data_IF_608641061639
#
_entry.id   IF_608641061639
#
_cell.length_a   1.000
_cell.length_b   1.000
_cell.length_c   1.000
_cell.angle_alpha   90.00
_cell.angle_beta   90.00
_cell.angle_gamma   90.00
#
_symmetry.space_group_name_H-M   'P 1'
#
loop_
_entity.id
_entity.type
_entity.pdbx_description
1 polymer ?
#
# COMPACT_ATOMS: atom_id res chain seq x y z
N UNK A 1 14.41 -7.74 -15.10
CA UNK A 1 14.17 -6.83 -16.15
C UNK A 1 13.09 -6.87 -17.30
N UNK A 2 13.25 -8.24 -17.74
CA UNK A 2 12.91 -8.93 -19.18
C UNK A 2 11.64 -9.05 -18.89
N UNK A 3 11.01 -9.21 -17.72
CA UNK A 3 9.77 -9.80 -17.28
C UNK A 3 8.33 -8.65 -17.17
N UNK A 4 9.11 -7.87 -17.38
CA UNK A 4 7.66 -6.37 -17.13
C UNK A 4 7.34 -6.11 -18.79
N UNK A 5 8.54 -5.83 -19.22
CA UNK A 5 8.23 -5.76 -20.79
C UNK A 5 7.66 -6.62 -21.32
N UNK A 6 8.10 -8.24 -21.49
CA UNK A 6 7.50 -9.37 -22.09
C UNK A 6 5.88 -9.14 -21.72
N UNK A 7 5.82 -8.66 -20.39
CA UNK A 7 3.97 -9.18 -20.14
C UNK A 7 3.52 -7.83 -20.56
N UNK A 8 4.35 -6.76 -21.37
CA UNK A 8 3.93 -5.48 -21.52
C UNK A 8 3.43 -6.04 -23.23
N UNK A 9 4.52 -6.44 -23.78
CA UNK A 9 4.80 -7.35 -25.09
C UNK A 9 3.35 -8.10 -25.47
N UNK A 10 3.31 -8.95 -24.54
CA UNK A 10 2.24 -10.11 -24.06
C UNK A 10 0.84 -9.19 -24.08
N UNK A 11 0.91 -8.68 -23.13
CA UNK A 11 -0.74 -7.43 -23.04
C UNK A 11 -0.83 -6.50 -24.54
N UNK A 12 -0.20 -6.50 -25.56
CA UNK A 12 -0.09 -5.88 -26.56
C UNK A 12 -0.37 -6.61 -27.96
N UNK A 13 0.22 -8.02 -27.56
CA UNK A 13 -0.37 -8.76 -28.37
C UNK A 13 -1.67 -9.36 -28.34
N UNK A 14 -2.52 -9.33 -26.93
CA UNK A 14 -3.79 -9.69 -26.30
C UNK A 14 -4.15 -8.52 -27.05
N UNK A 15 -4.05 -7.60 -27.06
CA UNK A 15 -4.88 -5.67 -27.56
C UNK A 15 -4.95 -6.25 -29.03
N UNK A 16 -4.22 -6.21 -29.77
CA UNK A 16 -4.23 -6.53 -31.08
C UNK A 16 -5.14 -8.17 -31.88
N UNK A 17 -5.66 -8.78 -30.51
CA UNK A 17 -6.15 -10.07 -30.77
C UNK A 17 -5.06 -11.45 -31.56
N UNK A 18 -3.98 -11.08 -31.49
CA UNK A 18 -2.76 -12.25 -32.20
C UNK A 18 -2.82 -13.30 -31.06
N UNK A 19 -3.14 -13.25 -29.76
CA UNK A 19 -2.88 -14.21 -28.95
C UNK A 19 -4.02 -14.54 -28.49
N UNK A 20 -4.18 -16.22 -28.83
CA UNK A 20 -5.58 -16.87 -28.03
C UNK A 20 -5.23 -17.30 -26.18
N UNK A 21 -4.28 -17.05 -26.05
CA UNK A 21 -4.13 -17.21 -24.59
C UNK A 21 -4.90 -16.53 -23.71
N UNK A 22 -5.14 -16.61 -22.35
CA UNK A 22 -5.36 -15.38 -21.31
C UNK A 22 -4.65 -15.29 -20.75
N UNK A 23 -4.61 -13.51 -20.28
CA UNK A 23 -3.59 -12.99 -19.71
C UNK A 23 -3.15 -13.64 -18.11
N UNK A 24 -4.48 -14.35 -17.75
CA UNK A 24 -4.01 -14.92 -16.45
C UNK A 24 -3.14 -16.31 -16.58
N UNK A 25 -3.63 -17.05 -17.83
CA UNK A 25 -2.43 -17.79 -17.88
C UNK A 25 -1.25 -17.97 -18.01
N UNK A 26 -0.45 -17.03 -18.79
CA UNK A 26 0.63 -16.03 -18.87
C UNK A 26 1.27 -15.79 -17.96
N UNK A 27 0.55 -14.64 -17.09
CA UNK A 27 1.15 -14.09 -15.97
C UNK A 27 1.28 -15.71 -14.55
N UNK A 28 0.18 -16.39 -14.81
CA UNK A 28 0.77 -17.65 -13.67
C UNK A 28 1.95 -18.45 -14.41
N UNK A 29 2.20 -18.36 -15.57
CA UNK A 29 3.76 -18.89 -16.49
C UNK A 29 4.66 -18.13 -15.69
N UNK A 30 4.82 -16.65 -15.98
CA UNK A 30 5.74 -15.64 -15.79
C UNK A 30 6.09 -15.34 -14.67
N UNK A 31 5.30 -15.70 -13.35
CA UNK A 31 5.53 -14.68 -11.95
C UNK A 31 4.96 -16.22 -11.27
N UNK A 32 4.01 -17.04 -11.32
CA UNK A 32 4.03 -18.55 -10.71
C UNK A 32 3.36 -18.26 -9.17
N UNK A 33 4.09 -18.79 -8.01
CA UNK A 33 3.94 -17.97 -6.92
C UNK A 33 4.80 -16.74 -6.35
N UNK A 34 5.53 -16.50 -7.21
CA UNK A 34 6.13 -15.38 -6.81
C UNK A 34 5.85 -13.66 -6.51
N UNK A 35 5.26 -13.92 -5.30
CA UNK A 35 4.52 -12.37 -5.12
C UNK A 35 4.78 -11.53 -5.15
N UNK A 36 6.23 -11.68 -4.35
CA UNK A 36 7.01 -10.13 -4.45
C UNK A 36 7.77 -9.36 -5.78
N UNK A 37 7.96 -10.57 -6.76
CA UNK A 37 8.33 -10.23 -8.29
C UNK A 37 7.43 -9.09 -9.06
N UNK A 38 5.77 -9.99 -8.71
CA UNK A 38 4.55 -9.70 -9.26
C UNK A 38 4.38 -7.74 -8.52
N UNK A 39 4.69 -7.82 -7.26
CA UNK A 39 4.81 -6.36 -6.75
C UNK A 39 5.59 -5.81 -7.44
N UNK A 40 7.00 -6.08 -7.13
CA UNK A 40 7.87 -4.92 -7.56
C UNK A 40 7.71 -5.12 -9.34
N UNK A 41 7.28 -5.76 -10.01
CA UNK A 41 7.06 -4.96 -11.22
C UNK A 41 6.26 -4.30 -11.62
N UNK A 42 4.92 -4.33 -11.13
CA UNK A 42 3.77 -3.46 -11.29
C UNK A 42 3.54 -2.48 -10.49
N UNK A 43 4.12 -2.38 -9.32
CA UNK A 43 3.69 -1.43 -8.22
C UNK A 43 4.87 -0.23 -8.12
N UNK A 44 6.19 -1.31 -8.13
CA UNK A 44 7.46 -0.32 -7.70
C UNK A 44 8.21 0.38 -8.87
N UNK A 45 8.41 -0.26 -10.25
CA UNK A 45 8.94 0.03 -11.61
C UNK A 45 7.61 1.38 -12.08
N UNK A 46 8.79 2.08 -12.06
CA UNK A 46 8.18 3.47 -13.07
C UNK A 46 7.81 3.42 -14.56
N UNK A 47 6.55 3.86 -15.09
CA UNK A 47 6.50 3.66 -16.59
C UNK A 47 7.62 4.42 -17.35
N UNK A 48 8.43 5.80 -16.89
CA UNK A 48 9.66 5.88 -17.80
C UNK A 48 10.94 5.77 -17.00
N UNK A 49 11.16 4.59 -16.44
CA UNK A 49 12.58 4.37 -15.81
C UNK A 49 13.78 4.06 -17.14
N UNK A 50 12.80 3.09 -17.83
CA UNK A 50 13.32 1.89 -18.21
C UNK A 50 12.83 2.59 -20.34
N UNK A 51 13.44 2.68 -21.05
CA UNK A 51 13.24 2.93 -22.41
C UNK A 51 12.36 1.48 -22.66
N UNK A 52 12.80 0.61 -22.64
CA UNK A 52 11.80 -0.27 -23.70
C UNK A 52 10.72 -0.30 -22.82
N UNK A 53 10.33 -0.01 -21.36
CA UNK A 53 9.32 -0.22 -20.68
C UNK A 53 8.20 0.99 -21.04
N UNK A 54 8.91 2.21 -21.47
CA UNK A 54 8.14 3.56 -21.91
C UNK A 54 7.60 3.45 -23.45
N UNK A 55 8.51 2.08 -24.42
CA UNK A 55 8.00 2.06 -25.77
C UNK A 55 6.97 0.98 -25.28
N UNK A 56 6.95 0.23 -24.73
CA UNK A 56 5.96 -0.83 -24.56
C UNK A 56 4.43 -0.32 -24.20
N UNK A 57 4.45 1.32 -23.11
CA UNK A 57 3.58 1.86 -22.77
C UNK A 57 3.02 2.68 -23.65
N UNK A 58 4.06 3.27 -24.44
CA UNK A 58 3.31 3.90 -26.04
C UNK A 58 2.16 3.15 -27.13
N UNK A 59 3.04 1.86 -26.82
CA UNK A 59 2.18 0.83 -28.02
C UNK A 59 0.97 0.69 -27.43
N UNK A 60 0.64 0.29 -26.00
CA UNK A 60 -0.43 0.14 -25.26
C UNK A 60 -1.64 1.43 -25.61
N UNK A 61 -0.96 2.22 -25.47
CA UNK A 61 -1.77 3.72 -25.89
C UNK A 61 -2.01 3.62 -27.01
N UNK A 62 -1.38 3.39 -28.05
CA UNK A 62 -1.63 3.35 -29.11
C UNK A 62 -3.05 2.46 -29.58
N UNK A 63 -2.70 0.73 -29.27
CA UNK A 63 -3.65 -0.18 -29.63
C UNK A 63 -4.98 0.23 -28.67
N UNK A 64 -4.96 1.10 -27.53
CA UNK A 64 -5.97 1.23 -26.88
C UNK A 64 -6.87 2.32 -27.86
N UNK A 65 -6.33 3.05 -28.50
CA UNK A 65 -6.42 4.24 -29.36
C UNK A 65 -7.06 5.42 -28.81
N UNK A 66 -6.04 5.89 -27.41
CA UNK A 66 -6.21 6.87 -26.31
C UNK A 66 -5.71 8.60 -27.21
N UNK A 67 -6.59 9.50 -27.31
CA UNK A 67 -6.58 10.87 -27.61
C UNK A 67 -5.06 11.18 -27.48
N UNK A 68 -4.24 11.65 -28.40
CA UNK A 68 -2.60 12.11 -28.38
C UNK A 68 -2.82 13.01 -27.00
N UNK A 69 -3.69 14.09 -26.58
CA UNK A 69 -3.37 15.12 -25.34
C UNK A 69 -3.70 14.33 -24.23
N UNK A 70 -4.51 13.58 -24.28
CA UNK A 70 -4.61 12.23 -23.23
C UNK A 70 -3.26 11.30 -22.70
N UNK A 71 -2.43 11.04 -24.05
CA UNK A 71 -1.39 10.33 -24.17
C UNK A 71 -0.25 11.12 -23.47
N UNK A 72 0.07 12.89 -23.03
CA UNK A 72 0.95 13.98 -22.01
C UNK A 72 0.47 12.79 -21.27
N UNK A 73 -0.74 12.75 -20.70
CA UNK A 73 -0.30 12.37 -18.95
C UNK A 73 0.41 11.28 -18.68
N UNK A 74 1.26 10.55 -19.41
CA UNK A 74 1.87 9.50 -19.35
C UNK A 74 3.45 10.12 -19.64
N UNK A 75 3.57 10.93 -20.19
CA UNK A 75 4.96 11.28 -20.62
C UNK A 75 5.35 12.07 -19.26
N UNK A 76 6.91 11.62 -19.43
CA UNK A 76 7.50 12.13 -18.39
C UNK A 76 6.94 11.52 -16.34
N UNK A 77 5.94 10.91 -16.73
CA UNK A 77 4.74 10.97 -15.55
C UNK A 77 5.58 9.75 -14.51
N UNK A 78 6.31 10.26 -13.59
CA UNK A 78 6.55 9.37 -11.82
C UNK A 78 5.33 8.62 -11.49
N UNK A 79 4.70 7.88 -12.48
CA UNK A 79 4.05 6.67 -12.03
C UNK A 79 4.44 5.20 -12.26
N UNK A 80 4.27 4.80 -11.44
CA UNK A 80 4.11 2.79 -11.93
C UNK A 80 2.97 2.03 -12.63
N UNK A 81 3.46 1.34 -13.17
CA UNK A 81 2.92 0.52 -14.10
C UNK A 81 1.36 0.59 -13.87
N UNK A 82 1.24 -0.11 -12.98
CA UNK A 82 -0.06 -0.11 -11.78
C UNK A 82 -0.70 1.39 -11.71
N UNK A 83 -0.56 2.18 -11.39
CA UNK A 83 -0.98 3.25 -11.46
C UNK A 83 -1.77 3.89 -13.20
N UNK A 84 -0.49 3.39 -13.91
CA UNK A 84 -0.35 3.92 -15.33
C UNK A 84 -2.11 3.13 -15.56
N UNK A 85 -2.16 1.81 -15.56
CA UNK A 85 -3.29 0.83 -15.76
C UNK A 85 -4.66 1.13 -15.15
N UNK A 86 -4.29 1.72 -14.24
CA UNK A 86 -5.44 2.00 -12.92
C UNK A 86 -5.94 3.58 -13.73
N UNK A 87 -5.51 4.19 -13.93
CA UNK A 87 -5.68 5.84 -14.76
C UNK A 87 -5.94 5.86 -16.27
N UNK A 88 -5.86 4.57 -16.93
CA UNK A 88 -6.08 4.09 -18.26
C UNK A 88 -7.27 3.56 -18.41
N UNK A 89 -7.84 2.65 -17.17
CA UNK A 89 -8.88 2.38 -16.70
C UNK A 89 -9.97 2.95 -16.57
N UNK A 90 -9.64 4.43 -16.04
CA UNK A 90 -10.45 5.20 -15.66
C UNK A 90 -10.93 6.23 -17.02
N UNK A 91 -9.94 6.47 -17.64
CA UNK A 91 -9.50 7.45 -19.08
C UNK A 91 -10.74 6.72 -20.13
N UNK A 92 -10.53 4.74 -20.04
CA UNK A 92 -11.69 4.51 -21.00
C UNK A 92 -13.20 4.06 -20.64
N UNK A 93 -13.41 4.72 -19.06
CA UNK A 93 -14.25 4.62 -18.33
C UNK A 93 -14.76 3.06 -17.97
N UNK A 94 -14.32 2.48 -18.05
CA UNK A 94 -14.08 0.64 -17.85
C UNK A 94 -14.60 0.16 -18.69
N UNK A 95 -14.46 0.60 -19.66
CA UNK A 95 -15.03 -0.38 -21.14
C UNK A 95 -14.25 -1.54 -21.85
N UNK A 96 -12.69 -1.05 -21.70
CA UNK A 96 -11.70 -1.74 -21.93
C UNK A 96 -11.34 -3.24 -21.06
N UNK A 97 -12.16 -4.57 -21.61
CA UNK A 97 -12.03 -5.34 -20.58
C UNK A 97 -10.65 -6.34 -20.40
N UNK A 98 -10.03 -5.77 -21.17
CA UNK A 98 -8.51 -6.34 -21.28
C UNK A 98 -7.91 -5.44 -20.08
N UNK A 99 -7.92 -4.42 -19.83
CA UNK A 99 -7.34 -3.67 -19.12
C UNK A 99 -7.52 -4.16 -17.88
N UNK A 100 -9.11 -4.14 -17.82
CA UNK A 100 -9.95 -4.65 -16.23
C UNK A 100 -9.57 -5.86 -15.83
N UNK A 101 -9.39 -6.61 -16.71
CA UNK A 101 -9.03 -8.06 -16.95
C UNK A 101 -7.48 -8.12 -15.96
N UNK A 102 -6.53 -7.19 -16.53
CA UNK A 102 -5.26 -6.85 -16.26
C UNK A 102 -5.20 -6.76 -14.75
N UNK A 103 -6.21 -5.32 -14.10
CA UNK A 103 -6.21 -4.77 -12.97
C UNK A 103 -6.51 -5.55 -12.22
N UNK A 104 -7.51 -6.48 -12.07
CA UNK A 104 -8.24 -7.68 -11.53
C UNK A 104 -7.18 -9.07 -11.01
N UNK A 105 -6.05 -9.19 -12.37
CA UNK A 105 -5.48 -10.34 -12.25
C UNK A 105 -4.49 -9.37 -11.02
N UNK A 106 -4.09 -8.99 -11.05
CA UNK A 106 -2.82 -8.09 -9.98
C UNK A 106 -3.36 -7.68 -8.98
N UNK A 107 -4.74 -7.11 -8.61
CA UNK A 107 -5.41 -6.64 -7.61
C UNK A 107 -5.80 -8.50 -6.62
N UNK A 108 -6.15 -9.78 -7.74
CA UNK A 108 -6.44 -10.79 -7.39
C UNK A 108 -5.18 -11.78 -6.20
N UNK A 109 -4.37 -11.24 -7.05
CA UNK A 109 -2.80 -11.38 -6.18
C UNK A 109 -2.40 -10.65 -4.85
N UNK A 110 -2.54 -9.52 -4.96
CA UNK A 110 -2.32 -9.04 -3.79
C UNK A 110 -3.80 -9.25 -2.87
N UNK A 111 -4.59 -9.51 -3.16
CA UNK A 111 -6.04 -9.82 -1.77
C UNK A 111 -5.48 -11.36 -1.17
N UNK A 112 -4.95 -12.37 -2.35
CA UNK A 112 -4.00 -13.46 -1.75
C UNK A 112 -3.28 -13.13 -0.94
N UNK A 113 -2.42 -12.59 -0.98
CA UNK A 113 -1.19 -12.35 0.30
C UNK A 113 -1.96 -11.29 1.40
N UNK A 114 -3.07 -10.51 0.77
CA UNK A 114 -4.12 -10.39 2.27
C UNK A 114 -4.69 -11.44 3.00
N UNK A 115 -5.09 -12.22 2.18
CA UNK A 115 -6.09 -13.13 2.71
C UNK A 115 -5.41 -14.24 3.74
N UNK A 116 -3.81 -14.65 2.93
CA UNK A 116 -3.38 -15.47 3.62
C UNK A 116 -2.37 -14.74 4.71
N UNK A 117 -2.20 -13.83 4.65
CA UNK A 117 -1.52 -12.95 6.18
C UNK A 117 -2.89 -12.70 7.07
N UNK A 118 -4.18 -12.32 6.85
CA UNK A 118 -5.22 -12.97 7.78
C UNK A 118 -5.47 -13.99 7.95
N UNK A 119 -5.30 -15.17 7.59
CA UNK A 119 -5.46 -16.43 7.90
C UNK A 119 -4.40 -17.45 9.03
N UNK A 120 -3.18 -16.18 8.28
CA UNK A 120 -2.29 -16.66 9.43
C UNK A 120 -2.49 -15.75 10.86
N UNK A 121 -2.71 -14.73 10.89
CA UNK A 121 -2.80 -13.97 12.03
C UNK A 121 -4.16 -14.52 12.90
N UNK A 122 -4.90 -14.74 12.45
CA UNK A 122 -6.65 -15.33 12.70
C UNK A 122 -5.99 -16.75 13.07
N UNK A 123 -5.26 -17.74 12.59
CA UNK A 123 -4.26 -18.88 12.96
C UNK A 123 -4.03 -18.89 14.25
N UNK A 124 -3.17 -18.07 14.21
CA UNK A 124 -1.86 -17.15 15.68
C UNK A 124 -2.58 -17.11 16.76
N UNK A 125 -4.20 -15.89 17.03
CA UNK A 125 -5.02 -16.20 17.88
C UNK A 125 -5.44 -17.11 17.78
N UNK A 126 -6.19 -18.07 17.51
CA UNK A 126 -6.90 -18.97 17.28
C UNK A 126 -5.74 -20.12 18.22
N UNK A 127 -4.29 -20.19 17.77
CA UNK A 127 -3.13 -21.24 17.92
C UNK A 127 -2.87 -20.46 19.38
N UNK A 128 -3.05 -19.11 20.07
CA UNK A 128 -2.81 -18.51 21.11
C UNK A 128 -3.85 -18.91 21.99
N UNK A 129 -4.79 -18.99 21.54
CA UNK A 129 -6.29 -19.17 22.80
C UNK A 129 -6.73 -20.70 22.93
N UNK A 130 -6.09 -21.34 21.57
CA UNK A 130 -6.37 -23.18 21.87
C UNK A 130 -5.17 -23.65 21.95
N UNK A 131 -4.03 -23.17 22.72
CA UNK A 131 -3.29 -23.62 23.15
C UNK A 131 -3.65 -24.71 24.16
N UNK A 132 -2.89 -26.09 24.00
CA UNK A 132 -3.35 -27.05 24.80
C UNK A 132 -3.16 -26.86 26.30
N UNK A 133 -2.61 -26.02 26.94
CA UNK A 133 -2.83 -25.77 28.15
C UNK A 133 -4.22 -24.80 28.54
N UNK A 134 -4.75 -24.03 27.58
CA UNK A 134 -6.34 -23.43 28.08
C UNK A 134 -7.20 -24.83 27.81
N UNK A 135 -7.11 -25.21 26.69
CA UNK A 135 -8.28 -25.79 26.28
C UNK A 135 -8.03 -27.37 26.97
N UNK A 136 -7.37 -28.07 27.89
CA UNK A 136 -7.39 -28.85 29.33
C UNK A 136 -7.69 -28.21 30.43
N UNK A 137 -8.30 -27.05 30.36
CA UNK A 137 -9.25 -26.40 31.55
C UNK A 137 -10.08 -25.62 30.89
N UNK A 138 -11.01 -26.09 30.54
CA UNK A 138 -12.73 -25.51 29.99
C UNK A 138 -13.25 -24.72 31.37
N UNK A 139 -12.99 -25.35 32.72
CA UNK A 139 -13.48 -24.85 33.70
C UNK A 139 -12.59 -23.28 34.19
N UNK A 140 -11.26 -23.31 33.76
CA UNK A 140 -10.75 -21.72 33.32
C UNK A 140 -11.23 -21.34 32.12
N UNK A 141 -11.37 -21.49 31.18
CA UNK A 141 -12.02 -21.06 30.08
C UNK A 141 -13.29 -20.44 30.64
N UNK A 142 -14.46 -21.33 31.02
CA UNK A 142 -15.02 -20.62 31.89
C UNK A 142 -15.66 -19.66 32.99
N UNK A 143 -14.30 -19.91 33.49
CA UNK A 143 -14.28 -18.69 35.16
C UNK A 143 -13.41 -17.54 34.40
N UNK A 144 -12.71 -17.65 32.83
CA UNK A 144 -12.31 -16.74 32.72
C UNK A 144 -13.46 -15.82 31.50
N UNK A 145 -14.44 -16.31 30.82
CA UNK A 145 -15.43 -15.87 30.02
C UNK A 145 -16.19 -15.31 31.10
N UNK A 146 -16.86 -15.53 32.52
CA UNK A 146 -17.14 -14.91 33.33
C UNK A 146 -16.21 -13.74 34.26
N UNK A 147 -15.39 -13.49 33.77
CA UNK A 147 -14.29 -12.67 34.55
C UNK A 147 -13.98 -11.39 33.84
N UNK A 148 -14.58 -10.41 34.16
CA UNK A 148 -14.04 -8.61 33.97
C UNK A 148 -12.51 -9.24 32.89
N UNK A 149 -11.35 -10.01 33.26
CA UNK A 149 -10.66 -10.11 32.99
C UNK A 149 -10.08 -10.44 31.09
N UNK A 150 -11.24 -11.29 31.09
CA UNK A 150 -11.51 -11.82 29.20
C UNK A 150 -11.46 -10.46 28.93
N UNK A 151 -11.62 -9.76 28.58
CA UNK A 151 -11.56 -8.56 27.49
C UNK A 151 -10.07 -8.13 27.48
N UNK A 152 -9.37 -7.33 28.76
CA UNK A 152 -7.82 -6.87 28.53
C UNK A 152 -7.49 -8.25 27.59
N UNK A 153 -7.59 -9.47 28.26
CA UNK A 153 -6.44 -10.36 27.64
C UNK A 153 -6.85 -10.81 26.37
N UNK A 154 -7.95 -10.91 25.90
CA UNK A 154 -8.46 -10.84 24.18
C UNK A 154 -7.88 -9.54 23.82
N UNK A 155 -8.02 -8.68 24.06
CA UNK A 155 -7.78 -7.62 23.55
C UNK A 155 -5.95 -7.23 23.28
N UNK A 156 -4.85 -7.84 24.45
CA UNK A 156 -3.83 -8.05 24.19
C UNK A 156 -3.18 -8.98 23.18
N UNK A 157 -3.66 -10.37 23.16
CA UNK A 157 -3.60 -11.78 22.30
C UNK A 157 -4.05 -11.27 20.73
N UNK A 158 -4.95 -10.21 20.67
CA UNK A 158 -5.41 -9.49 19.62
C UNK A 158 -3.79 -7.86 18.98
N UNK A 159 -3.81 -7.50 19.62
CA UNK A 159 -2.33 -6.64 19.86
C UNK A 159 -1.45 -7.40 19.40
N UNK A 160 -0.96 -8.56 19.97
CA UNK A 160 0.35 -8.99 19.60
C UNK A 160 0.28 -9.56 18.32
N UNK A 161 -1.03 -9.97 17.99
CA UNK A 161 -1.02 -11.02 16.90
C UNK A 161 -1.10 -10.03 15.84
N UNK A 162 -1.80 -8.66 15.72
CA UNK A 162 -2.09 -7.88 14.92
C UNK A 162 -0.61 -7.14 14.48
N UNK A 163 -0.24 -6.80 15.35
CA UNK A 163 1.54 -6.09 15.51
C UNK A 163 2.54 -6.85 14.72
N UNK A 164 2.75 -8.32 15.33
CA UNK A 164 3.64 -9.12 14.62
C UNK A 164 3.45 -9.55 13.23
N UNK A 165 1.87 -9.16 13.07
CA UNK A 165 1.60 -9.51 11.35
C UNK A 165 1.68 -8.73 10.55
N UNK A 166 1.47 -6.78 10.88
CA UNK A 166 1.78 -5.99 10.26
C UNK A 166 3.07 -5.48 10.67
N UNK A 167 3.63 -5.88 11.24
CA UNK A 167 5.81 -5.89 10.95
C UNK A 167 5.39 -6.62 10.18
N UNK A 168 5.25 -8.15 9.98
CA UNK A 168 5.88 -9.47 9.11
C UNK A 168 4.98 -8.94 7.82
N UNK A 169 4.11 -7.99 7.32
CA UNK A 169 3.70 -7.59 6.31
C UNK A 169 4.63 -6.61 5.85
N UNK A 170 4.76 -5.86 6.43
CA UNK A 170 5.47 -4.48 6.42
C UNK A 170 7.40 -4.92 5.72
N UNK A 171 7.55 -5.54 6.96
CA UNK A 171 8.99 -6.54 6.87
C UNK A 171 9.16 -7.09 5.26
N UNK A 172 8.12 -7.88 5.14
CA UNK A 172 8.38 -8.06 3.05
C UNK A 172 7.36 -7.52 2.57
N UNK A 173 6.94 -6.49 2.52
CA UNK A 173 6.23 -5.73 1.89
C UNK A 173 7.46 -4.71 0.95
N UNK A 174 7.54 -5.23 -0.07
CA UNK A 174 8.48 -4.67 -1.15
C UNK A 174 7.64 -3.10 -1.82
N UNK A 175 6.53 -3.12 -1.28
CA UNK A 175 5.69 -1.53 -1.74
C UNK A 175 6.72 -0.29 -1.44
N UNK A 176 6.83 -0.39 0.15
CA UNK A 176 7.56 1.08 0.17
C UNK A 176 8.96 0.90 0.34
N UNK A 177 9.50 2.21 0.29
CA UNK A 177 10.49 2.85 0.53
C UNK A 177 11.53 2.10 1.47
N UNK A 178 12.72 1.76 1.89
CA UNK A 178 13.85 0.61 3.08
C UNK A 178 13.37 1.73 4.24
N UNK A 179 13.40 3.15 4.15
CA UNK A 179 13.54 3.92 4.64
C UNK A 179 11.99 4.12 5.79
N UNK A 180 11.10 4.01 4.67
CA UNK A 180 9.61 4.26 5.23
C UNK A 180 9.34 3.00 5.67
N UNK A 181 9.22 1.57 5.15
CA UNK A 181 9.13 0.65 5.85
C UNK A 181 10.03 0.42 7.47
N UNK A 182 10.73 1.06 7.51
CA UNK A 182 11.68 1.98 9.28
C UNK A 182 10.84 2.62 10.05
N UNK A 183 10.38 3.49 9.74
CA UNK A 183 9.79 4.17 10.15
C UNK A 183 8.19 3.65 10.42
N UNK A 184 7.56 3.25 9.61
CA UNK A 184 6.27 2.77 9.72
C UNK A 184 6.46 1.42 10.45
N UNK A 185 7.43 0.70 10.72
CA UNK A 185 7.42 -0.21 11.71
C UNK A 185 8.11 0.30 12.82
N UNK A 186 8.88 1.25 12.88
CA UNK A 186 9.25 1.64 14.53
C UNK A 186 7.80 2.34 14.79
N UNK A 187 7.09 2.84 14.61
CA UNK A 187 5.95 3.68 14.86
C UNK A 187 4.53 2.57 15.30
N UNK A 188 4.60 1.30 14.21
CA UNK A 188 3.75 0.35 14.51
C UNK A 188 4.59 -0.43 15.80
N UNK A 189 5.45 -0.16 15.98
CA UNK A 189 6.35 -1.44 17.45
C UNK A 189 5.97 -0.55 18.79
N UNK A 190 6.08 0.78 18.40
CA UNK A 190 5.90 1.66 19.61
C UNK A 190 4.20 1.64 20.22
N UNK A 191 3.63 1.70 18.64
CA UNK A 191 2.21 2.04 19.32
C UNK A 191 1.46 0.13 19.91
N UNK A 192 2.19 -0.71 19.37
CA UNK A 192 1.74 -2.09 19.85
C UNK A 192 2.36 -1.99 21.31
N UNK A 193 3.61 -1.75 21.58
CA UNK A 193 4.25 -2.14 22.86
C UNK A 193 3.56 -1.02 23.92
N UNK A 194 3.29 0.19 23.45
CA UNK A 194 2.16 0.78 24.62
C UNK A 194 0.82 0.16 24.59
N UNK A 195 0.03 -0.21 23.53
CA UNK A 195 -0.82 -1.07 23.93
C UNK A 195 -0.66 -2.13 24.53
N UNK A 196 -0.18 -2.82 24.37
CA UNK A 196 0.81 -4.49 25.22
C UNK A 196 0.86 -4.08 26.72
N UNK A 197 1.39 -2.74 27.29
CA UNK A 197 1.54 -2.25 28.66
C UNK A 197 0.74 -1.83 29.16
N UNK A 198 -0.57 -1.26 28.53
CA UNK A 198 -1.71 -0.75 28.43
C UNK A 198 -2.70 -2.06 29.11
N UNK A 199 -2.67 -3.06 28.47
CA UNK A 199 -3.68 -4.63 28.35
C UNK A 199 -2.52 -5.06 29.72
N UNK A 200 -1.13 -4.54 30.13
CA UNK A 200 -0.54 -5.77 30.91
C UNK A 200 -0.81 -5.20 32.24
N UNK A 201 -1.71 -3.69 32.11
CA UNK A 201 -1.99 -2.78 33.28
C UNK A 201 -3.09 -2.99 33.60
N UNK A 202 -3.90 -3.08 33.09
CA UNK A 202 -5.67 -3.37 33.26
C UNK A 202 -5.17 -4.79 33.74
N UNK A 203 -4.88 -6.15 33.33
CA UNK A 203 -4.83 -7.45 33.73
C UNK A 203 -4.53 -7.28 35.37
N UNK A 204 -3.14 -6.67 35.59
CA UNK A 204 -2.47 -6.52 36.92
C UNK A 204 -3.60 -5.68 37.98
N UNK A 205 -4.43 -4.81 37.62
CA UNK A 205 -4.93 -3.60 38.45
C UNK A 205 -6.37 -4.38 38.14
N UNK A 206 -6.74 -5.76 38.36
CA UNK A 206 -7.78 -6.57 37.93
C UNK A 206 -9.07 -5.60 37.53
N UNK A 207 -8.77 -5.27 36.41
CA UNK A 207 -9.51 -4.72 35.91
C UNK A 207 -10.17 -3.12 35.75
N UNK A 208 -9.94 -2.69 37.19
CA UNK A 208 -9.96 -1.21 37.84
C UNK A 208 -9.28 -0.54 37.03
N UNK A 209 -9.91 0.36 35.97
CA UNK A 209 -9.31 0.73 35.00
C UNK A 209 -8.61 2.02 35.49
N UNK A 210 -7.35 2.13 35.66
CA UNK A 210 -5.95 2.70 35.90
C UNK A 210 -5.91 4.18 35.18
N UNK A 211 -5.46 5.14 35.58
CA UNK A 211 -4.98 5.98 35.09
C UNK A 211 -3.79 5.93 34.40
N UNK A 212 -3.21 5.13 34.81
CA UNK A 212 -1.60 4.59 34.26
C UNK A 212 -2.11 3.56 32.54
N UNK A 213 -2.90 3.29 32.55
CA UNK A 213 -3.70 2.40 31.62
C UNK A 213 -3.27 3.20 30.13
N UNK A 214 -4.95 4.02 30.99
CA UNK A 214 -5.48 5.00 30.47
C UNK A 214 -4.34 5.95 29.41
N UNK A 215 -3.41 6.59 29.98
CA UNK A 215 -2.30 7.10 29.42
C UNK A 215 -1.65 6.93 28.54
N UNK A 216 -1.41 4.97 29.19
CA UNK A 216 -0.44 4.59 27.74
C UNK A 216 -1.43 4.33 26.51
N UNK A 217 -2.64 3.90 26.75
CA UNK A 217 -3.59 4.02 25.49
C UNK A 217 -3.68 5.25 24.68
N UNK A 218 -3.71 6.21 25.16
CA UNK A 218 -3.85 7.68 24.44
C UNK A 218 -2.50 7.57 24.29
N UNK A 219 -1.50 7.52 24.48
CA UNK A 219 0.01 7.77 23.98
C UNK A 219 0.27 6.38 22.84
N UNK A 220 -0.47 5.75 23.00
CA UNK A 220 -0.80 4.62 21.79
C UNK A 220 -1.23 5.25 20.41
N UNK A 221 -2.21 5.94 21.13
CA UNK A 221 -3.11 6.59 19.67
C UNK A 221 -2.70 7.70 19.24
N UNK A 222 -1.81 8.33 19.88
CA UNK A 222 -0.86 9.68 19.86
C UNK A 222 0.26 9.32 18.79
N UNK A 223 0.67 8.15 19.14
CA UNK A 223 1.53 7.22 18.03
C UNK A 223 1.39 7.50 16.09
N UNK A 224 0.27 7.09 16.60
CA UNK A 224 -0.37 6.87 15.00
C UNK A 224 -0.63 8.13 14.05
N UNK A 225 -0.89 9.47 15.13
CA UNK A 225 -0.91 10.94 14.87
C UNK A 225 0.40 11.35 14.56
N UNK A 226 1.19 11.06 15.39
CA UNK A 226 2.93 11.69 14.97
C UNK A 226 3.18 10.63 13.76
N UNK A 227 2.90 9.81 13.47
CA UNK A 227 3.33 8.92 12.08
C UNK A 227 2.69 9.34 11.00
N UNK A 228 1.54 9.73 10.99
CA UNK A 228 0.80 11.00 9.91
C UNK A 228 1.16 12.43 9.73
N UNK A 229 1.42 12.51 10.55
CA UNK A 229 2.25 14.29 11.02
C UNK A 229 3.74 14.16 10.22
N UNK A 230 4.51 12.94 10.34
CA UNK A 230 5.78 12.58 9.93
C UNK A 230 5.82 12.49 8.27
N UNK A 231 4.41 11.81 7.97
CA UNK A 231 4.64 11.27 6.54
C UNK A 231 3.96 12.87 5.75
N UNK A 232 3.18 13.72 6.16
CA UNK A 232 2.46 14.80 5.87
C UNK A 232 3.70 15.56 5.69
N UNK A 233 5.07 15.93 6.38
CA UNK A 233 5.78 16.99 6.63
C UNK A 233 6.84 16.52 5.65
N UNK A 234 7.11 14.76 5.61
CA UNK A 234 8.29 14.70 4.33
C UNK A 234 7.69 15.11 3.05
N UNK A 235 6.17 14.78 3.02
CA UNK A 235 5.30 15.42 1.78
C UNK A 235 6.07 16.56 1.19
N UNK A 236 5.53 17.41 2.55
CA UNK A 236 5.38 18.52 2.51
C UNK A 236 7.26 19.32 1.87
N UNK A 237 8.55 18.63 2.34
CA UNK A 237 9.79 19.00 2.05
C UNK A 237 10.18 18.18 0.70
N UNK A 238 9.44 17.20 0.28
CA UNK A 238 9.96 16.61 -1.11
C UNK A 238 9.37 17.19 -2.13
N UNK A 239 8.04 17.64 -1.97
CA UNK A 239 7.79 18.25 -3.05
C UNK A 239 7.02 19.93 -2.82
N UNK A 240 7.78 20.53 -2.57
CA UNK A 240 7.93 22.13 -2.02
C UNK A 240 6.87 23.14 -2.73
N UNK A 241 7.21 23.05 -4.39
CA UNK A 241 6.74 23.40 -5.53
C UNK A 241 5.38 22.46 -5.79
N UNK A 242 4.40 23.59 -5.70
CA UNK A 242 3.07 23.06 -5.50
C UNK A 242 2.01 23.70 -6.67
N UNK A 243 2.59 25.42 -7.26
CA UNK A 243 1.87 26.43 -7.49
C UNK A 243 1.76 26.05 -9.05
N UNK A 244 0.94 25.57 -9.56
CA UNK A 244 0.76 25.29 -11.40
C UNK A 244 0.52 26.67 -11.80
N UNK A 245 1.90 27.08 -12.33
CA UNK A 245 2.07 28.11 -13.30
C UNK A 245 1.18 27.80 -14.70
N UNK A 246 0.77 29.20 -15.97
CA UNK A 246 0.19 28.93 -16.31
C UNK A 246 0.97 28.63 -17.49
N UNK A 247 2.09 28.81 -17.55
CA UNK A 247 3.32 28.55 -18.80
C UNK A 247 3.80 27.23 -18.67
N UNK A 248 3.46 26.45 -17.70
CA UNK A 248 4.17 24.85 -17.42
C UNK A 248 3.25 24.42 -18.34
N UNK A 249 3.89 23.17 -19.04
CA UNK A 249 3.68 22.44 -20.04
C UNK A 249 2.50 21.44 -19.31
N UNK A 250 1.66 20.46 -20.10
CA UNK A 250 0.45 19.43 -19.67
C UNK A 250 1.11 18.92 -18.59
N UNK A 251 1.91 18.29 -19.10
CA UNK A 251 2.30 16.82 -18.53
C UNK A 251 3.06 17.86 -16.96
N UNK A 252 3.95 18.88 -17.02
CA UNK A 252 4.01 19.50 -15.62
C UNK A 252 2.79 20.21 -14.50
N UNK A 253 1.68 20.47 -15.39
CA UNK A 253 0.44 20.28 -14.67
C UNK A 253 -0.10 19.47 -14.04
N UNK A 254 -0.15 18.18 -14.76
CA UNK A 254 -0.82 16.81 -14.23
C UNK A 254 0.36 16.15 -12.93
N UNK A 255 1.67 16.54 -12.75
CA UNK A 255 2.49 16.12 -12.27
C UNK A 255 2.31 16.85 -10.88
N UNK A 256 2.52 18.13 -11.13
CA UNK A 256 1.50 19.14 -9.56
C UNK A 256 0.65 18.99 -9.32
N UNK A 257 -0.53 18.25 -10.24
CA UNK A 257 -1.84 17.92 -9.36
C UNK A 257 -1.79 16.59 -8.83
N UNK A 258 -1.11 15.58 -9.30
CA UNK A 258 -0.41 14.30 -8.63
C UNK A 258 0.03 15.16 -6.76
N UNK A 259 0.87 15.89 -7.53
CA UNK A 259 1.86 16.31 -5.50
C UNK A 259 0.69 16.51 -4.94
N UNK A 260 0.05 17.12 -5.47
CA UNK A 260 -1.46 18.21 -4.72
C UNK A 260 -2.27 17.32 -4.33
N UNK A 261 -2.93 16.28 -5.14
CA UNK A 261 -3.41 14.99 -3.97
C UNK A 261 -3.10 14.05 -3.74
N UNK A 262 -1.49 13.54 -3.42
CA UNK A 262 -1.05 13.18 -2.34
C UNK A 262 -1.07 13.90 -1.22
N UNK A 263 -0.59 15.27 -1.25
CA UNK A 263 -0.28 16.18 0.10
C UNK A 263 -1.92 16.24 0.72
N UNK A 264 -2.66 16.20 -0.13
CA UNK A 264 -4.30 16.12 0.07
C UNK A 264 -5.04 15.28 1.16
N UNK A 265 -4.26 13.66 0.55
CA UNK A 265 -4.87 12.44 1.22
C UNK A 265 -3.69 12.04 2.28
N UNK A 266 -2.76 12.60 2.63
CA UNK A 266 -1.92 12.52 3.38
C UNK A 266 -2.50 13.76 4.70
N UNK A 267 -3.60 14.71 4.60
CA UNK A 267 -3.74 15.57 5.66
C UNK A 267 -5.27 14.91 5.77
N UNK A 268 -5.70 14.47 4.88
CA UNK A 268 -7.17 14.19 5.21
C UNK A 268 -6.96 13.21 6.18
N UNK A 269 -5.85 12.15 5.70
CA UNK A 269 -5.61 10.78 7.05
C UNK A 269 -4.81 11.15 8.14
N UNK A 270 -4.48 12.79 8.23
CA UNK A 270 -4.04 12.79 9.66
C UNK A 270 -5.17 13.59 10.31
N UNK A 271 -6.23 14.65 10.03
CA UNK A 271 -7.42 14.53 10.32
C UNK A 271 -8.19 13.68 11.03
N UNK A 272 -8.36 12.31 9.79
CA UNK A 272 -9.25 11.52 10.35
C UNK A 272 -8.42 10.09 11.30
N UNK A 273 -7.07 10.66 11.71
CA UNK A 273 -6.06 9.85 12.87
C UNK A 273 -6.40 11.09 13.66
N UNK A 274 -6.50 11.83 14.24
CA UNK A 274 -6.58 12.84 15.04
C UNK A 274 -8.06 13.31 15.21
N UNK A 275 -8.99 12.77 14.75
CA UNK A 275 -10.49 12.80 15.21
C UNK A 275 -10.57 11.31 15.81
N UNK A 276 -9.71 10.42 15.60
CA UNK A 276 -9.79 9.20 15.78
C UNK A 276 -9.60 9.25 16.92
N UNK A 277 -8.46 9.57 17.47
CA UNK A 277 -7.51 9.73 18.26
C UNK A 277 -8.37 10.59 20.02
N UNK A 278 -9.06 11.58 19.20
CA UNK A 278 -10.09 12.44 20.28
C UNK A 278 -11.02 11.56 20.46
N UNK A 279 -11.56 10.46 19.77
CA UNK A 279 -12.70 9.82 20.25
C UNK A 279 -12.26 8.74 21.15
N UNK A 280 -11.40 7.78 20.72
CA UNK A 280 -10.65 6.98 21.90
C UNK A 280 -10.15 7.58 23.09
N UNK A 281 -9.66 9.04 23.12
CA UNK A 281 -9.97 9.20 24.30
C UNK A 281 -11.26 9.70 25.47
N UNK A 282 -11.66 10.31 24.49
CA UNK A 282 -13.31 10.11 25.11
C UNK A 282 -13.55 8.62 25.52
N UNK A 283 -13.65 8.00 24.90
CA UNK A 283 -14.40 6.55 25.03
C UNK A 283 -13.35 6.18 26.56
N UNK A 284 -12.03 6.17 26.48
CA UNK A 284 -11.31 5.59 27.83
C UNK A 284 -11.55 6.62 29.02
N UNK A 285 -11.61 7.87 28.75
CA UNK A 285 -11.76 9.07 29.89
C UNK A 285 -13.62 8.66 30.32
N UNK A 286 -14.21 8.66 29.69
CA UNK A 286 -15.87 7.94 30.54
C UNK A 286 -15.72 6.66 30.76
N UNK A 287 -14.90 6.24 30.39
CA UNK A 287 -14.39 4.26 30.81
C UNK A 287 -14.02 4.37 31.98
N UNK A 288 -12.98 5.41 32.39
CA UNK A 288 -11.95 5.56 33.06
C UNK A 288 -12.16 6.25 34.80
N UNK A 289 -13.95 7.06 34.17
CA UNK A 289 -15.03 7.70 35.73
C UNK A 289 -15.75 7.10 35.86
N UNK A 290 -16.22 6.51 35.08
CA UNK A 290 -17.59 5.56 35.49
C UNK A 290 -17.30 4.21 35.83
N UNK A 291 -17.61 3.60 37.46
CA UNK A 291 -17.19 2.39 37.73
C UNK A 291 -18.26 1.48 37.28
N UNK A 292 -17.55 0.60 36.35
CA UNK A 292 -18.10 0.08 35.31
C UNK A 292 -18.10 -1.42 35.92
N UNK A 293 -19.60 -1.93 35.62
CA UNK A 293 -19.80 -3.76 35.14
C UNK A 293 -19.14 -3.76 33.93
N UNK A 294 -19.76 -5.38 33.94
CA UNK A 294 -19.18 -5.87 32.51
C UNK A 294 -20.05 -5.04 31.10
N UNK A 295 -21.02 -4.30 31.20
CA UNK A 295 -22.12 -3.60 29.94
C UNK A 295 -21.27 -2.63 30.26
N UNK A 296 -20.63 -1.88 30.61
CA UNK A 296 -19.65 -0.72 30.36
C UNK A 296 -18.30 -0.93 29.55
N UNK A 297 -17.58 -2.28 30.02
CA UNK A 297 -16.56 -3.07 29.31
C UNK A 297 -17.06 -3.26 27.86
N UNK A 298 -17.96 -3.45 27.76
CA UNK A 298 -18.63 -4.43 26.33
C UNK A 298 -19.22 -2.96 25.40
N UNK A 299 -19.61 -2.26 26.37
CA UNK A 299 -19.72 -0.70 25.53
C UNK A 299 -18.76 -0.10 24.71
N UNK A 300 -17.51 0.25 26.02
CA UNK A 300 -16.48 0.38 25.29
C UNK A 300 -15.61 -0.07 24.30
N UNK A 301 -15.65 -1.56 24.26
CA UNK A 301 -15.50 -2.07 22.93
C UNK A 301 -15.70 -2.10 21.80
N UNK A 302 -16.96 -1.96 21.88
CA UNK A 302 -18.09 -2.07 20.81
C UNK A 302 -17.74 -0.20 20.43
N UNK A 303 -18.06 0.77 20.97
CA UNK A 303 -17.73 2.02 20.49
C UNK A 303 -16.18 2.44 20.04
N UNK A 304 -14.82 1.55 20.36
CA UNK A 304 -13.73 1.63 19.98
C UNK A 304 -13.69 0.71 18.48
N UNK A 305 -14.42 -0.61 18.38
CA UNK A 305 -14.92 -0.94 17.08
C UNK A 305 -14.77 -0.14 16.49
N UNK A 306 -16.13 0.76 16.50
CA UNK A 306 -17.04 1.43 15.42
C UNK A 306 -16.36 2.82 15.16
N UNK A 307 -15.53 3.23 16.63
CA UNK A 307 -14.21 4.08 16.09
C UNK A 307 -13.50 3.50 14.76
N UNK A 308 -12.94 2.42 14.86
CA UNK A 308 -12.01 1.67 13.41
C UNK A 308 -12.75 1.62 12.19
N UNK A 309 -13.77 1.28 12.78
CA UNK A 309 -14.74 1.20 10.92
C UNK A 309 -15.19 2.39 10.60
N UNK A 310 -15.43 3.34 11.57
CA UNK A 310 -15.68 4.86 10.91
C UNK A 310 -14.30 5.22 10.29
N UNK A 311 -13.38 5.33 10.79
CA UNK A 311 -11.53 5.47 10.20
C UNK A 311 -11.35 4.69 8.94
N UNK A 312 -12.08 3.85 8.65
CA UNK A 312 -11.32 2.74 7.67
C UNK A 312 -12.41 3.33 6.84
N UNK A 313 -13.96 3.74 6.76
CA UNK A 313 -14.96 3.79 5.77
C UNK A 313 -14.33 5.39 5.57
N UNK A 314 -14.16 6.52 6.36
CA UNK A 314 -13.59 7.80 6.03
C UNK A 314 -12.29 8.12 5.45
N UNK A 315 -11.43 7.16 5.51
CA UNK A 315 -10.25 6.85 4.81
C UNK A 315 -10.61 6.78 2.92
N UNK A 316 -11.45 5.28 2.67
CA UNK A 316 -11.81 5.29 2.03
C UNK A 316 -12.75 6.06 1.07
N UNK A 317 -13.51 6.93 1.89
CA UNK A 317 -14.68 7.71 1.31
C UNK A 317 -13.46 8.97 0.23
N UNK A 318 -12.60 9.48 1.35
CA UNK A 318 -11.88 10.67 1.25
C UNK A 318 -10.93 10.27 0.36
N UNK A 319 -10.33 8.93 -0.29
CA UNK A 319 -9.12 8.66 -1.30
C UNK A 319 -10.29 8.32 -2.51
N UNK A 320 -11.48 8.25 -2.43
CA UNK A 320 -12.15 7.83 -3.41
C UNK A 320 -12.67 9.03 -3.97
N UNK A 321 -13.23 10.42 -3.48
CA UNK A 321 -13.57 11.61 -3.80
C UNK A 321 -12.17 12.42 -4.05
N UNK A 322 -10.92 11.90 -3.72
CA UNK A 322 -9.62 12.93 -4.16
C UNK A 322 -9.58 12.34 -5.14
N UNK A 323 -9.80 10.99 -5.82
CA UNK A 323 -9.14 10.20 -7.40
C UNK A 323 -10.01 11.06 -8.01
N UNK A 324 -11.13 11.11 -7.83
CA UNK A 324 -12.40 11.78 -8.51
C UNK A 324 -12.07 13.54 -9.13
N UNK A 325 -11.56 14.13 -8.39
CA UNK A 325 -11.05 15.29 -7.90
C UNK A 325 -9.81 15.94 -8.79
N UNK A 326 -9.04 14.33 -9.02
CA UNK A 326 -7.71 14.67 -9.54
C UNK A 326 -7.94 14.02 -11.11
N UNK A 327 -8.91 13.44 -11.09
CA UNK A 327 -9.34 13.01 -12.98
C UNK A 327 -10.15 14.18 -13.29
N UNK A 328 -11.10 14.91 -12.90
CA UNK A 328 -11.68 16.05 -13.25
C UNK A 328 -10.80 17.19 -13.76
N UNK A 329 -9.75 17.01 -12.42
CA UNK A 329 -8.55 18.23 -12.82
C UNK A 329 -7.71 18.23 -14.12
N UNK A 330 -7.44 17.26 -14.38
CA UNK A 330 -6.97 16.37 -15.54
C UNK A 330 -7.49 16.31 -16.68
N UNK A 331 -8.61 16.27 -17.00
CA UNK A 331 -9.89 16.85 -17.74
C UNK A 331 -10.07 18.29 -17.94
N UNK A 332 -9.49 18.84 -17.15
CA UNK A 332 -9.93 20.08 -17.21
C UNK A 332 -8.80 21.08 -17.81
N UNK A 333 -7.71 20.49 -17.42
CA UNK A 333 -6.71 20.66 -18.09
C UNK A 333 -6.16 20.50 -19.71
N UNK A 334 -6.51 19.28 -20.05
CA UNK A 334 -6.28 18.80 -21.52
C UNK A 334 -7.68 19.46 -22.44
N UNK A 335 -8.79 20.47 -21.67
CA UNK A 335 -9.93 20.92 -22.42
C UNK A 335 -9.27 22.05 -22.93
N UNK A 336 -8.40 22.65 -21.90
CA UNK A 336 -7.42 24.25 -22.01
C UNK A 336 -6.75 24.36 -22.73
N UNK A 337 -5.65 22.92 -22.96
CA UNK A 337 -4.68 22.87 -23.49
C UNK A 337 -5.43 22.50 -25.40
N UNK A 338 -6.74 21.82 -25.53
CA UNK A 338 -7.45 21.47 -26.45
C UNK A 338 -7.46 22.72 -27.33
N UNK A 339 -8.26 23.89 -26.41
CA UNK A 339 -8.80 24.97 -26.42
C UNK A 339 -7.80 25.99 -27.16
N UNK A 340 -6.37 25.71 -26.65
CA UNK A 340 -5.38 26.58 -27.76
C UNK A 340 -4.83 26.56 -28.80
N UNK A 341 -5.06 24.99 -28.53
CA UNK A 341 -4.81 24.17 -29.78
C UNK A 341 -5.87 24.49 -30.88
N UNK A 342 -6.55 24.75 -30.82
CA UNK A 342 -7.87 25.11 -31.60
C UNK A 342 -7.80 26.49 -31.96
N UNK A 343 -6.91 27.72 -31.49
CA UNK A 343 -6.63 28.84 -31.89
C UNK A 343 -6.30 29.04 -33.67
N UNK A 344 -6.18 29.08 -34.76
CA UNK A 344 -5.29 29.49 -35.87
C UNK A 344 -4.57 30.26 -34.82
N UNK A 345 -3.22 29.80 -35.04
CA UNK A 345 -1.90 31.01 -35.36
C UNK A 345 -2.27 31.35 -36.66
N UNK A 346 -2.87 32.69 -36.99
CA UNK A 346 -3.07 33.02 -38.14
C UNK A 346 -1.42 33.81 -38.19
N UNK A 347 -1.26 33.08 -39.40
CA UNK A 347 0.32 33.45 -40.28
C UNK A 347 0.50 34.73 -39.89
N UNK A 348 1.38 35.24 -38.75
CA UNK A 348 1.89 35.86 -38.38
C UNK A 348 3.45 36.15 -38.82
N UNK A 349 3.76 36.26 -40.22
CA UNK A 349 4.77 36.99 -40.93
C UNK A 349 6.32 36.05 -40.65
N UNK A 350 6.33 35.43 -41.92
CA UNK A 350 8.06 35.31 -42.41
C UNK A 350 8.00 36.93 -42.78
N UNK A 351 7.94 37.87 -41.76
CA UNK A 351 9.03 38.97 -42.33
C UNK A 351 10.44 38.28 -42.64
N UNK A 352 10.59 38.32 -43.60
CA UNK A 352 11.77 38.19 -44.54
C UNK A 352 13.15 38.71 -43.94
N UNK A 353 13.63 38.13 -43.19
CA UNK A 353 15.09 38.95 -42.91
C UNK A 353 15.92 38.56 -44.16
N UNK A 354 16.63 39.69 -44.54
CA UNK A 354 17.45 39.37 -45.99
C UNK A 354 18.77 39.06 -45.07
N UNK A 355 19.12 37.78 -46.15
CA UNK A 355 20.42 37.23 -46.50
C UNK A 355 21.49 38.38 -46.10
N UNK A 356 22.50 38.08 -45.73
CA UNK A 356 23.81 38.56 -45.75
C UNK A 356 24.65 37.71 -45.69
N UNK A 357 25.78 37.51 -47.20
CA UNK A 357 26.27 37.19 -47.28
C UNK A 357 27.70 37.16 -46.45
N UNK A 358 28.50 36.19 -46.30
CA UNK A 358 29.91 35.82 -45.28
C UNK A 358 30.80 36.99 -45.54
N UNK A 359 31.65 37.07 -44.51
CA UNK A 359 33.11 37.24 -45.01
C UNK A 359 33.58 36.41 -43.89
N UNK A 360 34.89 35.62 -44.33
CA UNK A 360 35.82 34.60 -43.27
C UNK A 360 37.24 35.90 -42.92
N UNK A 361 37.52 35.23 -42.15
CA UNK A 361 38.80 35.80 -41.48
C UNK A 361 38.57 34.87 -39.82
N UNK A 362 39.27 33.45 -39.50
CA UNK A 362 40.53 33.92 -39.15
C UNK A 362 41.59 34.79 -38.96
N UNK A 363 41.28 35.04 -37.91
CA UNK A 363 42.88 36.03 -37.25
C UNK A 363 42.38 36.15 -35.98
N UNK A 364 43.12 35.76 -34.82
CA UNK A 364 43.39 36.09 -33.41
C UNK A 364 43.19 34.98 -32.25
N UNK A 365 43.97 33.86 -32.78
CA UNK A 365 44.02 32.93 -31.38
C UNK A 365 46.06 32.85 -31.21
N UNK A 366 46.61 33.74 -30.83
CA UNK A 366 47.85 33.59 -30.28
C UNK A 366 48.26 35.18 -29.39
N UNK A 367 48.64 34.69 -28.51
CA UNK A 367 48.94 36.33 -27.71
C UNK A 367 47.92 36.41 -26.30
N UNK A 368 47.66 35.94 -25.12
CA UNK A 368 48.86 36.71 -24.22
C UNK A 368 49.22 35.70 -23.11
N UNK A 369 50.02 34.63 -22.51
CA UNK A 369 50.27 34.29 -21.49
C UNK A 369 51.75 34.50 -20.95
N UNK A 370 51.72 35.69 -19.90
CA UNK A 370 52.29 36.50 -18.83
C UNK A 370 52.48 37.23 -18.04
N UNK A 371 52.45 36.92 -16.79
CA UNK A 371 53.13 37.78 -15.73
C UNK A 371 51.43 38.91 -15.67
N UNK A 372 51.72 39.03 -14.36
CA UNK A 372 52.30 39.48 -12.73
C UNK A 372 51.31 39.97 -11.87
N UNK A 373 52.36 39.04 -10.74
CA UNK A 373 51.36 39.29 -9.57
C UNK A 373 51.26 40.47 -8.98
N UNK A 374 50.38 40.70 -7.88
CA UNK A 374 50.59 41.00 -6.45
C UNK A 374 49.44 41.17 -5.64
N UNK A 375 49.58 40.94 -4.28
CA UNK A 375 49.13 41.65 -2.83
C UNK A 375 46.94 40.78 -2.96
N UNK A 376 46.99 40.27 -1.81
CA UNK A 376 47.34 40.08 -0.74
C UNK A 376 46.41 39.99 0.45
N UNK A 377 46.78 38.76 1.14
CA UNK A 377 46.44 38.39 2.99
C UNK A 377 44.90 38.47 3.19
N UNK A 378 44.22 36.82 3.71
CA UNK A 378 44.31 36.06 4.63
C UNK A 378 44.47 35.07 5.81
N UNK A 379 44.84 35.12 7.07
CA UNK A 379 45.76 34.81 7.44
C UNK A 379 45.27 33.28 8.01
N UNK A 380 45.90 31.93 8.18
CA UNK A 380 45.52 31.08 8.51
C UNK A 380 45.50 30.47 9.67
N UNK A 381 44.61 29.83 10.37
CA UNK A 381 45.26 28.59 11.53
C UNK A 381 44.50 27.62 11.27
N UNK A 382 44.78 26.33 10.77
CA UNK A 382 45.76 25.07 11.02
C UNK A 382 45.19 24.57 12.87
N UNK A 383 45.04 23.03 12.73
CA UNK A 383 44.98 22.05 12.18
C UNK A 383 44.82 20.71 13.31
N UNK A 384 44.67 19.33 13.13
CA UNK A 384 45.13 18.50 13.52
C UNK A 384 43.93 17.59 13.30
N UNK A 385 44.33 16.33 12.70
CA UNK A 385 45.38 15.36 12.30
C UNK A 385 44.90 14.17 13.63
N UNK A 386 44.67 13.27 13.24
CA UNK A 386 44.60 11.61 13.97
C UNK A 386 43.77 10.82 12.99
N UNK A 387 44.77 10.15 11.85
CA UNK A 387 44.70 8.72 11.78
C UNK A 387 45.86 8.52 13.06
N UNK A 388 45.60 6.75 13.26
CA UNK A 388 45.42 5.46 12.14
C UNK A 388 44.95 4.47 13.30
N UNK A 389 44.33 3.15 12.79
CA UNK A 389 44.66 1.98 12.98
C UNK A 389 43.74 0.45 12.33
N UNK A 390 44.38 -0.03 11.30
CA UNK A 390 43.99 -1.55 11.37
C UNK A 390 43.94 -2.27 11.88
N UNK A 391 42.64 -3.22 11.86
CA UNK A 391 43.31 -4.79 12.32
C UNK A 391 42.05 -5.38 11.32
N UNK A 392 42.99 -6.11 10.72
CA UNK A 392 42.52 -7.73 10.20
C UNK A 392 42.29 -8.59 11.17
N UNK A 393 41.79 -9.69 10.76
CA UNK A 393 41.64 -11.22 11.03
C UNK A 393 40.44 -11.54 12.45
N UNK A 394 39.73 -12.02 11.89
CA UNK A 394 39.23 -13.38 12.05
C UNK A 394 38.18 -14.17 11.69
N UNK A 395 38.56 -15.08 9.94
CA UNK A 395 37.76 -15.73 9.73
C UNK A 395 37.41 -16.95 10.60
N UNK A 396 36.02 -17.26 11.38
CA UNK A 396 35.86 -18.53 12.20
C UNK A 396 34.83 -19.69 11.36
N UNK A 397 35.01 -20.91 10.82
CA UNK A 397 34.74 -21.83 10.16
C UNK A 397 34.12 -23.04 11.51
N UNK A 398 32.97 -22.81 11.96
CA UNK A 398 32.44 -24.01 12.70
C UNK A 398 30.97 -23.99 12.27
N UNK A 399 30.54 -25.12 11.82
CA UNK A 399 30.75 -26.53 11.88
C UNK A 399 29.83 -27.23 11.05
N UNK A 400 30.17 -28.42 10.11
CA UNK A 400 29.41 -29.69 9.38
C UNK A 400 28.50 -30.15 11.15
N UNK A 401 26.79 -30.00 10.41
CA UNK A 401 26.14 -31.32 10.54
C UNK A 401 25.76 -31.65 9.59
N UNK A 402 26.28 -32.87 9.09
CA UNK A 402 25.35 -33.90 8.03
C UNK A 402 24.85 -35.45 8.99
N UNK A 403 23.38 -34.87 8.69
CA UNK A 403 22.64 -36.04 9.17
C UNK A 403 21.07 -36.29 7.97
N UNK A 404 21.65 -37.26 6.87
CA UNK A 404 21.50 -38.31 6.46
C UNK A 404 20.19 -39.53 7.18
N UNK A 405 19.34 -40.39 6.48
CA UNK A 405 18.34 -41.03 6.22
C UNK A 405 17.52 -41.10 7.06
N UNK A 406 15.87 -41.57 6.76
CA UNK A 406 14.88 -42.13 7.16
C UNK A 406 13.86 -42.36 5.94
N UNK A 407 14.52 -43.27 5.31
CA UNK A 407 13.26 -43.81 4.18
C UNK A 407 12.24 -44.28 4.95
N UNK A 408 11.20 -44.79 4.15
CA UNK A 408 10.00 -45.22 4.11
C UNK A 408 8.31 -45.02 4.73
N UNK A 409 7.35 -45.04 4.41
CA UNK A 409 6.42 -45.97 3.53
C UNK A 409 5.46 -45.66 3.09
N UNK A 410 5.43 -45.88 1.80
CA UNK A 410 4.15 -46.25 1.15
C UNK A 410 2.92 -46.19 1.80
N UNK A 411 1.99 -45.60 1.53
CA UNK A 411 0.32 -45.91 2.31
C UNK A 411 -0.92 -45.31 0.89
N UNK A 412 -0.58 -46.81 0.26
CA UNK A 412 -2.16 -46.09 -0.80
C UNK A 412 -3.20 -47.02 -0.18
N UNK A 413 -4.16 -46.07 -0.08
CA UNK A 413 -5.19 -46.15 0.09
C UNK A 413 -6.45 -45.75 -0.81
N UNK A 414 -6.86 -47.27 -1.24
CA UNK A 414 -7.39 -47.78 -2.03
C UNK A 414 -8.94 -46.86 -1.72
N UNK A 415 -9.62 -46.32 -2.86
CA UNK A 415 -11.16 -46.33 -2.43
C UNK A 415 -12.12 -46.82 -3.30
N UNK A 416 -12.46 -48.06 -3.27
CA UNK A 416 -13.48 -48.87 -3.76
C UNK A 416 -15.03 -48.50 -2.81
N UNK A 417 -16.40 -47.82 -4.00
CA UNK A 417 -17.14 -47.65 -3.48
C UNK A 417 -18.07 -48.35 -3.07
N UNK A 418 -18.58 -48.94 -1.61
CA UNK A 418 -19.37 -49.82 -1.32
C UNK A 418 -21.14 -49.06 -1.38
N UNK A 419 -21.35 -49.76 -2.76
CA UNK A 419 -22.72 -49.45 -3.10
C UNK A 419 -23.80 -50.74 -2.26
N UNK A 420 -24.62 -50.02 -0.69
CA UNK A 420 -25.42 -50.93 -0.22
C UNK A 420 -27.04 -50.12 -0.36
N UNK A 421 -28.06 -51.31 -0.59
CA UNK A 421 -29.22 -50.31 -1.04
C UNK A 421 -30.26 -51.93 -0.71
N UNK A 422 -30.89 -50.94 0.41
CA UNK A 422 -31.86 -51.91 1.19
C UNK A 422 -32.76 -50.66 1.97
N UNK A 423 -33.65 -50.18 1.59
CA UNK A 423 -35.18 -50.91 1.14
C UNK A 423 -36.10 -51.22 2.15
N UNK A 424 -36.67 -50.62 2.81
CA UNK A 424 -38.01 -50.84 3.45
C UNK A 424 -39.03 -50.03 3.54
N UNK A 425 -40.69 -50.21 3.45
CA UNK A 425 -41.38 -49.97 3.09
C UNK A 425 -42.08 -49.67 4.33
N UNK A 426 -42.93 -48.52 4.48
CA UNK A 426 -44.51 -48.80 5.35
C UNK A 426 -44.87 -47.69 5.59
N UNK A 427 -46.61 -47.32 5.55
CA UNK A 427 -47.54 -47.03 4.41
C UNK A 427 -48.30 -45.51 4.97
N UNK A 428 -49.30 -45.31 3.99
CA UNK A 428 -49.91 -44.16 3.85
C UNK A 428 -51.11 -44.72 4.86
N UNK A 429 -51.41 -43.77 5.22
CA UNK A 429 -53.07 -43.59 5.29
C UNK A 429 -53.58 -42.28 5.33
N UNK A 430 -54.87 -42.16 3.93
CA UNK A 430 -55.84 -41.66 3.96
C UNK A 430 -55.98 -40.13 4.35
N UNK A 431 -57.20 -39.65 3.06
CA UNK A 431 -57.51 -38.14 2.47
C UNK A 431 -58.48 -37.46 3.18
N UNK A 432 -58.71 -36.26 2.99
CA UNK A 432 -59.74 -35.70 3.03
C UNK A 432 -61.05 -35.55 4.04
N UNK A 433 -61.48 -34.31 4.32
CA UNK A 433 -61.94 -33.47 3.38
C UNK A 433 -62.04 -32.09 3.72
N UNK A 434 -61.65 -30.87 3.21
CA UNK A 434 -62.40 -29.69 2.42
C UNK A 434 -62.98 -29.32 3.42
N UNK A 435 -63.03 -27.97 4.40
CA UNK A 435 -64.46 -27.00 4.48
C UNK A 435 -63.75 -25.44 4.39
N UNK A 436 -64.58 -25.04 3.02
CA UNK A 436 -64.71 -23.78 2.93
C UNK A 436 -65.69 -22.91 3.60
N UNK A 437 -65.27 -21.49 4.54
CA UNK A 437 -66.43 -21.10 4.40
C UNK A 437 -65.53 -19.57 4.93
N UNK A 438 -66.38 -18.79 4.05
CA UNK A 438 -66.18 -16.94 4.40
C UNK A 438 -66.56 -16.63 5.71
N UNK A 439 -65.76 -15.83 6.08
CA UNK A 439 -66.51 -14.18 6.02
C UNK A 439 -65.58 -12.79 6.58
#
# INVERSE_FOLDING_TARGET
>A
MKRITQTLEFFCELLKGENKRTLASYLKAAYGNKLAEIYSDFHTKKINEDAEIAAAVQEVLKLINIDQIKKERFQNANITLYEFLSELQQITKRQNAQVNEFIRIINSKDKRLENIAAVTSIGAIGILTLSPVLLNNLPMIEALLGSAIFFPVVGLVYTIATGLYTLYQSVFDFKTPVMQRFTDNFFLSASTALNVAAYSVLISAAVSVNPVAAILFVAASSVDVLKESFNLIKLKLTSPERKINPDDSLADKQEKARADFEYKKARNNLFIALGGAGAMVGIIAVWSFIPGGIFLSVAAVAAIGAVYLAKTLLNKYSENRLKEELEQTFEKYEQEEAAKGTKPTLDTSLEMAPMREGHSLIDGLLLDAKSTAAAGSTPALRAQVKSPAHTQVSASKVGMFSHSEGSAAKAVIDLTPSNDNTGHNEPIPDQLPVSVKKQ
#
